data_IF_352566392452
#
_entry.id   IF_352566392452
#
_cell.length_a   1.000
_cell.length_b   1.000
_cell.length_c   1.000
_cell.angle_alpha   90.00
_cell.angle_beta   90.00
_cell.angle_gamma   90.00
#
_symmetry.space_group_name_H-M   'P 1'
#
loop_
_entity.id
_entity.type
_entity.pdbx_description
1 polymer ?
#
# COMPACT_ATOMS: atom_id res chain seq x y z
N UNK A 1 -44.58 -48.32 -36.09
CA UNK A 1 -45.51 -49.42 -35.37
C UNK A 1 -45.90 -48.19 -34.43
N UNK A 2 -46.62 -47.49 -34.59
CA UNK A 2 -47.70 -46.81 -33.40
C UNK A 2 -48.46 -47.05 -32.18
N UNK A 3 -47.86 -47.43 -31.05
CA UNK A 3 -48.51 -47.77 -29.82
C UNK A 3 -49.17 -46.56 -29.20
N UNK A 4 -49.89 -45.76 -29.53
CA UNK A 4 -50.78 -45.56 -28.43
C UNK A 4 -51.01 -46.15 -27.04
N UNK A 5 -50.82 -45.87 -26.11
CA UNK A 5 -51.09 -46.25 -24.85
C UNK A 5 -51.44 -45.30 -23.98
N UNK A 6 -52.65 -44.27 -24.48
CA UNK A 6 -53.65 -43.25 -23.55
C UNK A 6 -54.53 -44.15 -22.71
N UNK A 7 -54.23 -44.75 -21.23
CA UNK A 7 -55.06 -44.56 -20.33
C UNK A 7 -54.99 -43.48 -19.21
N UNK A 8 -55.71 -42.98 -18.70
CA UNK A 8 -56.04 -41.71 -18.27
C UNK A 8 -55.19 -41.49 -16.76
N UNK A 9 -55.08 -42.87 -16.37
CA UNK A 9 -54.61 -42.82 -14.71
C UNK A 9 -53.65 -43.76 -14.47
N UNK A 10 -52.67 -43.78 -15.62
CA UNK A 10 -50.97 -44.07 -15.71
C UNK A 10 -50.13 -42.68 -15.55
N UNK A 11 -49.63 -42.53 -14.43
CA UNK A 11 -48.76 -41.38 -13.91
C UNK A 11 -47.27 -41.70 -15.03
N UNK A 12 -47.07 -40.93 -16.29
CA UNK A 12 -45.95 -41.64 -15.96
C UNK A 12 -44.48 -40.40 -15.75
N UNK A 13 -44.09 -41.38 -15.16
CA UNK A 13 -42.76 -40.92 -14.12
C UNK A 13 -41.69 -40.09 -15.04
N UNK A 14 -41.29 -40.74 -16.19
CA UNK A 14 -40.52 -40.07 -17.10
C UNK A 14 -40.81 -39.16 -17.33
N UNK A 15 -41.74 -38.15 -18.16
CA UNK A 15 -42.14 -37.46 -18.16
C UNK A 15 -42.22 -36.02 -17.03
N UNK A 16 -42.73 -36.79 -15.97
CA UNK A 16 -42.74 -35.53 -14.34
C UNK A 16 -41.46 -35.59 -14.33
N UNK A 17 -40.67 -36.07 -13.83
CA UNK A 17 -39.08 -36.16 -14.06
C UNK A 17 -38.41 -35.19 -14.73
N UNK A 18 -38.43 -35.31 -16.27
CA UNK A 18 -38.40 -33.89 -17.04
C UNK A 18 -38.75 -32.95 -16.48
N UNK A 19 -39.65 -32.65 -16.35
CA UNK A 19 -41.11 -31.50 -16.35
C UNK A 19 -40.29 -30.93 -15.04
N UNK A 20 -39.68 -31.69 -13.62
CA UNK A 20 -39.26 -31.24 -12.86
C UNK A 20 -37.30 -30.78 -12.54
N UNK A 21 -36.65 -31.72 -13.66
CA UNK A 21 -35.50 -30.93 -14.20
C UNK A 21 -35.93 -29.74 -14.81
N UNK A 22 -36.49 -29.69 -15.81
CA UNK A 22 -36.43 -27.93 -16.45
C UNK A 22 -37.15 -27.22 -15.38
N UNK A 23 -38.22 -27.36 -14.62
CA UNK A 23 -38.40 -26.54 -13.19
C UNK A 23 -37.31 -25.74 -12.91
N UNK A 24 -36.23 -26.97 -12.08
CA UNK A 24 -35.47 -26.68 -11.53
C UNK A 24 -34.09 -25.83 -12.10
N UNK A 25 -34.04 -26.33 -13.23
CA UNK A 25 -33.20 -25.35 -14.23
C UNK A 25 -33.43 -23.94 -14.25
N UNK A 26 -34.82 -23.56 -14.64
CA UNK A 26 -34.94 -22.62 -14.41
C UNK A 26 -34.81 -21.74 -13.64
N UNK A 27 -35.22 -22.07 -11.95
CA UNK A 27 -35.21 -21.79 -10.63
C UNK A 27 -33.70 -21.19 -10.42
N UNK A 28 -32.50 -22.12 -11.16
CA UNK A 28 -31.28 -22.07 -10.49
C UNK A 28 -30.51 -20.74 -12.02
N UNK A 29 -31.29 -21.11 -12.91
CA UNK A 29 -31.31 -19.83 -14.31
C UNK A 29 -31.75 -18.57 -13.87
N UNK A 30 -32.74 -18.28 -13.07
CA UNK A 30 -33.64 -17.09 -12.90
C UNK A 30 -32.06 -16.85 -11.06
N UNK A 31 -31.75 -17.46 -10.50
CA UNK A 31 -30.95 -17.28 -9.18
C UNK A 31 -30.12 -16.88 -9.75
N UNK A 32 -29.50 -17.15 -10.83
CA UNK A 32 -27.70 -16.20 -11.45
C UNK A 32 -28.37 -14.82 -11.54
N UNK A 33 -28.67 -15.16 -12.58
CA UNK A 33 -29.10 -13.69 -13.41
C UNK A 33 -29.75 -12.87 -12.17
N UNK A 34 -30.78 -12.86 -11.03
CA UNK A 34 -30.76 -12.26 -9.79
C UNK A 34 -29.74 -12.00 -9.33
N UNK A 35 -28.83 -12.68 -8.84
CA UNK A 35 -27.36 -12.38 -8.65
C UNK A 35 -26.41 -11.65 -9.14
N UNK A 36 -26.51 -11.53 -10.46
CA UNK A 36 -25.92 -11.06 -11.37
C UNK A 36 -26.08 -9.23 -11.22
N UNK A 37 -27.42 -8.97 -11.41
CA UNK A 37 -28.48 -8.04 -11.05
C UNK A 37 -28.06 -7.32 -9.64
N UNK A 38 -28.35 -8.35 -8.69
CA UNK A 38 -27.84 -7.18 -7.42
C UNK A 38 -26.80 -7.05 -7.39
N UNK A 39 -25.50 -7.75 -7.96
CA UNK A 39 -23.76 -7.58 -7.71
C UNK A 39 -23.54 -6.05 -8.89
N UNK A 40 -23.97 -6.02 -9.94
CA UNK A 40 -24.14 -4.84 -10.92
C UNK A 40 -24.61 -3.22 -9.95
N UNK A 41 -25.86 -4.04 -9.43
CA UNK A 41 -26.10 -2.20 -8.35
C UNK A 41 -25.34 -2.26 -7.84
N UNK A 42 -24.76 -3.40 -6.59
CA UNK A 42 -23.54 -3.05 -5.56
C UNK A 42 -22.26 -2.17 -6.15
N UNK A 43 -21.97 -2.51 -7.37
CA UNK A 43 -20.48 -1.96 -8.03
C UNK A 43 -20.94 -0.99 -8.65
N UNK A 44 -22.00 -0.36 -8.64
CA UNK A 44 -23.17 0.82 -9.12
C UNK A 44 -21.91 1.25 -11.06
N UNK A 45 -22.31 0.24 -12.00
CA UNK A 45 -21.97 0.31 -13.03
C UNK A 45 -22.81 1.49 -13.74
N UNK A 46 -21.92 2.26 -14.66
CA UNK A 46 -22.05 3.68 -15.15
C UNK A 46 -23.42 3.78 -16.24
N UNK A 47 -23.07 2.63 -17.04
CA UNK A 47 -24.04 2.45 -17.98
C UNK A 47 -25.56 1.14 -18.20
N UNK A 48 -26.17 1.53 -18.65
CA UNK A 48 -27.35 0.17 -18.80
C UNK A 48 -26.44 -1.05 -19.69
N UNK A 49 -25.72 -0.76 -21.10
CA UNK A 49 -24.91 -1.75 -21.57
C UNK A 49 -24.28 -2.63 -20.47
N UNK A 50 -23.13 -1.42 -19.69
CA UNK A 50 -22.12 -2.89 -18.50
C UNK A 50 -23.32 -3.72 -17.57
N UNK A 51 -23.99 -3.07 -17.28
CA UNK A 51 -25.46 -3.96 -16.30
C UNK A 51 -26.05 -5.31 -17.19
N UNK A 52 -26.38 -5.31 -18.79
CA UNK A 52 -26.86 -5.90 -19.42
C UNK A 52 -25.58 -6.56 -19.77
N UNK A 53 -24.75 -6.77 -19.86
CA UNK A 53 -23.14 -7.45 -20.26
C UNK A 53 -23.00 -8.54 -19.06
N UNK A 54 -23.20 -7.92 -18.00
CA UNK A 54 -22.79 -8.62 -16.44
C UNK A 54 -23.89 -9.55 -16.31
N UNK A 55 -25.15 -9.94 -16.65
CA UNK A 55 -26.18 -9.77 -16.31
C UNK A 55 -26.35 -11.14 -17.49
N UNK A 56 -25.91 -11.29 -18.51
CA UNK A 56 -25.76 -11.72 -19.87
C UNK A 56 -24.36 -12.73 -19.52
N UNK A 57 -23.63 -12.37 -18.71
CA UNK A 57 -22.47 -13.31 -18.15
C UNK A 57 -22.87 -14.17 -17.50
N UNK A 58 -24.31 -14.03 -16.68
CA UNK A 58 -24.50 -14.52 -14.98
C UNK A 58 -24.00 -16.12 -15.12
N UNK A 59 -23.54 -17.03 -16.70
CA UNK A 59 -23.64 -18.55 -16.48
C UNK A 59 -22.33 -18.33 -16.24
N UNK A 60 -21.03 -17.64 -16.37
CA UNK A 60 -19.61 -17.80 -16.47
C UNK A 60 -19.45 -18.31 -15.21
N UNK A 61 -18.46 -18.90 -15.35
CA UNK A 61 -17.92 -19.90 -13.79
C UNK A 61 -15.79 -18.88 -13.30
N UNK A 62 -16.05 -18.54 -12.47
CA UNK A 62 -14.92 -18.32 -12.26
C UNK A 62 -13.33 -18.96 -12.73
N UNK A 63 -12.50 -18.27 -13.51
CA UNK A 63 -11.29 -19.03 -13.95
C UNK A 63 -10.92 -20.39 -12.92
N UNK A 64 -10.88 -21.25 -13.38
CA UNK A 64 -10.01 -22.39 -12.42
C UNK A 64 -8.63 -22.63 -12.89
N UNK A 65 -7.61 -22.78 -11.88
CA UNK A 65 -6.30 -22.83 -12.23
C UNK A 65 -5.89 -23.72 -13.29
N UNK A 66 -7.09 -24.69 -13.96
CA UNK A 66 -6.35 -25.86 -14.68
C UNK A 66 -7.30 -24.82 -16.37
N UNK A 67 -7.66 -23.96 -16.54
CA UNK A 67 -8.19 -23.00 -17.20
C UNK A 67 -7.58 -22.53 -17.81
N UNK A 68 -6.55 -21.98 -17.39
CA UNK A 68 -5.20 -21.09 -17.82
C UNK A 68 -4.39 -21.68 -18.46
N UNK A 69 -4.79 -21.72 -19.96
CA UNK A 69 -4.10 -22.26 -21.36
C UNK A 69 -2.71 -21.61 -21.44
N UNK A 70 -1.92 -21.99 -21.48
CA UNK A 70 -0.62 -21.85 -21.22
C UNK A 70 0.41 -20.65 -20.94
N UNK A 71 -0.02 -19.43 -20.47
CA UNK A 71 0.54 -18.91 -19.90
C UNK A 71 1.65 -19.40 -18.74
N UNK A 72 2.68 -18.48 -18.72
CA UNK A 72 3.33 -18.87 -17.35
C UNK A 72 3.27 -17.93 -16.30
N UNK A 73 2.55 -18.19 -15.14
CA UNK A 73 2.85 -17.07 -13.98
C UNK A 73 4.10 -15.99 -13.98
N UNK A 74 4.23 -15.27 -14.97
CA UNK A 74 4.91 -14.24 -15.11
C UNK A 74 3.76 -13.39 -14.71
N UNK A 75 4.00 -12.68 -13.49
CA UNK A 75 5.27 -12.60 -12.65
C UNK A 75 4.46 -12.77 -10.89
N UNK A 76 5.28 -13.16 -10.40
CA UNK A 76 4.84 -12.80 -8.66
C UNK A 76 4.63 -11.19 -8.61
N UNK A 77 3.34 -11.44 -8.12
CA UNK A 77 2.55 -9.58 -7.64
C UNK A 77 3.71 -8.93 -6.86
N UNK A 78 4.57 -9.42 -6.35
CA UNK A 78 5.60 -9.16 -5.33
C UNK A 78 6.83 -9.60 -6.14
N UNK A 79 7.88 -9.02 -7.02
CA UNK A 79 9.20 -9.44 -7.43
C UNK A 79 10.23 -9.41 -6.16
N UNK A 80 10.08 -9.35 -5.07
CA UNK A 80 11.23 -9.32 -4.00
C UNK A 80 10.66 -10.64 -3.26
N UNK A 81 9.69 -11.48 -3.69
CA UNK A 81 9.06 -12.63 -2.74
C UNK A 81 10.15 -13.94 -4.00
N UNK A 82 10.37 -13.52 -4.44
CA UNK A 82 11.32 -14.63 -5.83
C UNK A 82 12.58 -14.80 -5.31
N UNK A 83 12.67 -15.29 -4.06
CA UNK A 83 14.21 -15.43 -3.59
C UNK A 83 13.68 -16.23 -3.03
N UNK A 84 14.48 -17.80 -3.18
CA UNK A 84 15.73 -18.47 -3.49
C UNK A 84 15.70 -19.80 -3.30
N UNK A 85 15.45 -20.85 -4.57
CA UNK A 85 15.68 -21.96 -4.20
C UNK A 85 16.89 -22.16 -5.47
N UNK A 86 18.33 -22.18 -5.41
CA UNK A 86 19.35 -22.34 -6.20
C UNK A 86 20.14 -21.60 -6.43
N UNK A 87 21.25 -22.06 -6.06
CA UNK A 87 22.48 -21.98 -5.26
C UNK A 87 23.59 -20.60 -5.89
N UNK A 88 23.51 -19.75 -5.59
CA UNK A 88 25.03 -18.89 -6.06
C UNK A 88 25.56 -18.57 -4.78
N UNK A 89 26.25 -19.08 -4.04
CA UNK A 89 27.15 -18.63 -2.35
C UNK A 89 28.02 -17.50 -2.88
N UNK A 90 27.64 -16.64 -2.87
CA UNK A 90 28.18 -15.53 -1.92
C UNK A 90 28.08 -15.10 -0.44
N UNK A 91 29.41 -15.24 0.25
CA UNK A 91 29.80 -15.17 1.54
C UNK A 91 28.68 -14.41 2.15
N UNK A 92 27.57 -15.17 2.80
CA UNK A 92 26.73 -14.53 3.54
C UNK A 92 27.96 -14.30 5.08
N UNK A 93 28.66 -13.13 5.26
CA UNK A 93 29.41 -12.74 6.21
C UNK A 93 29.19 -11.14 6.27
N UNK A 94 28.88 -10.67 7.61
CA UNK A 94 28.99 -9.72 8.44
C UNK A 94 29.01 -8.64 7.14
N UNK A 95 28.40 -8.07 6.66
CA UNK A 95 28.15 -6.16 6.44
C UNK A 95 27.84 -5.55 7.68
N UNK A 96 28.20 -5.48 8.63
CA UNK A 96 28.19 -4.15 9.20
C UNK A 96 28.49 -2.73 8.30
N UNK A 97 27.27 -2.74 7.59
CA UNK A 97 27.13 -1.45 7.00
C UNK A 97 27.66 -0.20 7.24
N UNK A 98 28.56 0.09 6.91
CA UNK A 98 29.06 1.72 7.13
C UNK A 98 27.93 2.19 6.50
N UNK A 99 27.70 3.33 7.49
CA UNK A 99 27.49 4.57 7.51
C UNK A 99 27.97 5.30 6.34
N UNK A 100 28.78 5.28 5.54
CA UNK A 100 29.43 6.14 4.87
C UNK A 100 28.75 5.78 3.27
N UNK A 101 28.26 4.61 3.04
CA UNK A 101 27.56 4.21 1.58
C UNK A 101 26.19 5.44 0.85
N UNK A 102 25.37 5.80 2.45
CA UNK A 102 23.84 5.71 2.10
C UNK A 102 23.59 7.37 2.14
N UNK A 103 24.15 7.70 0.53
CA UNK A 103 23.66 8.98 -0.19
C UNK A 103 22.31 9.21 -0.70
N UNK A 104 21.19 8.62 -0.12
CA UNK A 104 19.88 8.67 -0.67
C UNK A 104 19.87 10.31 -1.48
N UNK A 105 19.08 10.02 -2.96
CA UNK A 105 18.82 11.29 -3.55
C UNK A 105 17.68 11.86 -3.52
N UNK A 106 16.93 10.50 -3.49
CA UNK A 106 15.06 10.35 -3.42
C UNK A 106 14.79 10.22 -1.79
N UNK A 107 13.61 10.41 -1.59
CA UNK A 107 12.46 10.61 -0.21
C UNK A 107 12.48 9.11 -0.27
N UNK A 108 12.31 8.06 -0.67
CA UNK A 108 11.94 6.89 -1.20
C UNK A 108 13.59 5.81 -0.56
N UNK A 109 14.15 6.38 -1.35
CA UNK A 109 16.10 5.97 -0.74
C UNK A 109 16.17 5.95 0.48
N UNK A 110 15.73 7.27 0.99
CA UNK A 110 15.92 7.58 2.32
C UNK A 110 15.18 6.93 3.25
N UNK A 111 14.17 6.63 2.74
CA UNK A 111 12.85 6.08 3.83
C UNK A 111 13.60 4.42 3.78
N UNK A 112 14.09 4.14 2.72
CA UNK A 112 14.54 2.68 3.09
C UNK A 112 15.70 1.98 3.92
N UNK A 113 16.48 3.17 3.72
CA UNK A 113 17.87 3.43 4.54
C UNK A 113 17.32 3.74 5.97
N UNK A 114 16.60 4.43 6.33
CA UNK A 114 16.10 4.98 7.72
C UNK A 114 15.46 3.90 8.45
N UNK A 115 14.74 2.97 7.71
CA UNK A 115 14.10 1.54 8.51
C UNK A 115 15.44 0.53 8.70
N UNK A 116 16.51 0.64 7.55
CA UNK A 116 17.48 -0.44 7.94
C UNK A 116 18.34 -0.42 9.48
N UNK A 117 18.32 1.09 9.17
CA UNK A 117 18.94 1.20 10.55
C UNK A 117 18.87 1.05 11.74
N UNK A 118 17.12 0.69 11.47
CA UNK A 118 16.47 0.15 13.09
C UNK A 118 15.92 0.84 14.22
N UNK A 119 15.22 0.08 14.95
CA UNK A 119 15.04 1.14 16.62
C UNK A 119 15.88 1.20 17.25
N UNK A 120 17.13 0.03 17.42
CA UNK A 120 18.16 -0.19 17.95
C UNK A 120 18.82 0.62 18.42
N UNK A 121 19.44 1.53 17.34
CA UNK A 121 20.47 2.41 17.51
C UNK A 121 19.99 3.85 17.13
N UNK A 122 19.46 4.47 17.93
CA UNK A 122 19.38 6.15 17.86
C UNK A 122 20.88 6.83 17.49
N UNK A 123 21.81 6.72 18.22
CA UNK A 123 22.93 7.38 17.45
C UNK A 123 23.24 7.56 15.99
N UNK A 124 23.05 5.77 15.98
CA UNK A 124 23.62 5.96 13.85
C UNK A 124 22.32 6.97 13.44
N UNK A 125 21.33 6.97 13.46
CA UNK A 125 20.24 7.81 13.39
C UNK A 125 20.70 8.86 13.31
N UNK A 126 20.78 9.69 14.35
CA UNK A 126 21.63 11.09 14.53
C UNK A 126 22.55 11.27 13.68
N UNK A 127 23.59 10.16 13.91
CA UNK A 127 24.52 10.56 12.59
C UNK A 127 24.52 10.60 11.64
N UNK A 128 23.33 9.76 10.94
CA UNK A 128 22.90 9.48 9.52
C UNK A 128 22.35 11.16 9.31
N UNK A 129 21.89 11.58 10.03
CA UNK A 129 20.94 12.95 9.73
C UNK A 129 21.79 13.82 9.77
N UNK A 130 22.88 14.51 10.53
CA UNK A 130 23.87 15.07 10.47
C UNK A 130 24.62 15.44 9.34
N UNK A 131 25.09 13.23 8.78
CA UNK A 131 26.30 13.43 6.84
C UNK A 131 24.96 14.39 6.28
N UNK A 132 23.74 14.40 5.88
CA UNK A 132 22.69 14.53 5.04
C UNK A 132 22.97 16.19 5.07
N UNK A 133 22.91 16.91 5.81
CA UNK A 133 23.12 18.08 6.50
C UNK A 133 21.32 18.82 6.07
N UNK A 134 21.21 20.12 6.30
CA UNK A 134 20.09 20.43 6.19
C UNK A 134 19.44 20.86 4.82
N UNK A 135 20.35 21.43 3.76
CA UNK A 135 20.44 21.19 2.57
C UNK A 135 20.14 20.04 1.65
N UNK A 136 21.05 18.48 2.15
CA UNK A 136 20.74 18.08 1.45
C UNK A 136 19.37 17.09 1.83
N UNK A 137 18.99 17.32 2.74
CA UNK A 137 17.51 16.61 3.39
C UNK A 137 16.17 17.54 2.62
N UNK A 138 16.41 18.90 2.18
CA UNK A 138 15.68 19.79 1.68
C UNK A 138 15.89 19.29 -0.33
N UNK A 139 16.63 18.94 -0.56
CA UNK A 139 16.86 17.91 -1.64
C UNK A 139 16.28 16.83 -1.94
N UNK A 140 16.33 16.11 -1.14
CA UNK A 140 15.96 14.34 -0.90
C UNK A 140 14.18 14.49 -0.72
N UNK A 141 13.89 15.86 0.18
CA UNK A 141 12.22 15.49 0.50
C UNK A 141 11.55 17.29 -0.21
N UNK A 142 11.69 17.39 -1.38
CA UNK A 142 11.24 18.20 -1.95
C UNK A 142 9.91 18.48 -2.25
N UNK A 143 8.93 17.37 -2.10
CA UNK A 143 7.57 17.94 -1.74
C UNK A 143 7.06 17.86 -0.50
N UNK A 144 7.44 16.70 0.04
CA UNK A 144 7.19 16.85 2.10
C UNK A 144 7.93 15.95 2.63
N UNK A 145 8.50 15.76 3.96
CA UNK A 145 8.30 14.58 4.79
C UNK A 145 7.31 14.43 5.20
N UNK A 146 7.34 12.69 4.72
CA UNK A 146 6.24 11.98 4.97
C UNK A 146 5.82 11.64 6.78
N UNK A 147 4.39 12.04 6.61
CA UNK A 147 3.83 11.86 8.27
C UNK A 147 4.42 10.74 8.77
N UNK A 148 4.79 10.87 10.47
CA UNK A 148 5.35 9.34 10.97
C UNK A 148 6.91 10.11 11.29
N UNK A 149 7.74 9.74 9.52
CA UNK A 149 9.03 10.66 9.72
C UNK A 149 9.37 11.87 10.69
N UNK A 150 8.69 12.51 10.52
CA UNK A 150 9.14 14.10 10.93
C UNK A 150 8.82 13.60 12.45
N UNK A 151 8.39 12.86 13.00
CA UNK A 151 7.96 12.68 14.42
C UNK A 151 9.17 12.08 14.94
N UNK A 152 9.55 10.31 14.32
CA UNK A 152 11.20 9.99 14.43
C UNK A 152 12.58 11.14 14.63
N UNK A 153 12.45 11.86 12.85
CA UNK A 153 13.68 12.69 13.13
C UNK A 153 13.50 13.86 14.65
N UNK A 154 12.58 14.54 14.86
CA UNK A 154 12.81 15.23 15.87
C UNK A 154 12.91 14.57 17.71
N UNK A 155 12.60 12.95 17.79
CA UNK A 155 12.78 12.09 18.35
C UNK A 155 14.09 11.55 18.76
N UNK A 156 14.86 11.30 17.66
CA UNK A 156 16.67 11.56 17.38
C UNK A 156 17.05 12.62 17.52
N UNK A 157 16.57 13.56 17.18
CA UNK A 157 17.31 15.02 17.13
C UNK A 157 17.48 15.62 18.26
N UNK A 158 16.23 15.06 19.50
CA UNK A 158 16.17 15.57 21.13
C UNK A 158 16.97 14.39 21.81
N UNK A 159 17.23 13.36 21.43
CA UNK A 159 17.93 12.45 22.17
C UNK A 159 19.43 12.23 21.92
N UNK A 160 20.16 12.93 20.85
CA UNK A 160 20.94 12.94 20.45
C UNK A 160 22.02 14.27 20.05
N UNK A 161 21.38 15.10 20.95
CA UNK A 161 21.90 16.41 21.10
C UNK A 161 23.04 16.86 22.06
N UNK A 162 24.37 16.76 21.11
CA UNK A 162 25.57 16.66 21.97
C UNK A 162 25.95 18.43 21.58
N UNK A 163 26.64 19.04 23.00
CA UNK A 163 27.24 20.21 23.14
C UNK A 163 28.36 20.76 22.17
N UNK A 164 27.72 21.32 21.39
CA UNK A 164 28.43 21.59 19.91
C UNK A 164 28.16 21.08 18.73
N UNK A 165 27.03 20.27 18.40
CA UNK A 165 26.04 20.36 17.70
C UNK A 165 25.07 21.11 16.76
N UNK A 166 25.00 21.81 17.67
CA UNK A 166 23.68 23.07 17.70
C UNK A 166 23.81 24.12 16.50
N UNK A 167 24.83 24.29 15.43
CA UNK A 167 24.89 24.52 13.83
C UNK A 167 24.12 24.01 13.17
N UNK A 168 24.88 22.51 12.88
CA UNK A 168 24.30 21.30 12.71
C UNK A 168 22.75 20.65 12.45
N UNK A 169 22.58 21.29 13.68
CA UNK A 169 21.09 21.10 14.46
C UNK A 169 19.97 21.95 13.64
N UNK A 170 20.53 23.39 13.68
CA UNK A 170 19.92 24.44 13.62
C UNK A 170 19.62 24.13 11.83
N UNK A 171 20.67 24.29 11.61
CA UNK A 171 20.98 24.05 9.79
C UNK A 171 20.17 23.07 8.98
N UNK A 172 20.27 21.35 9.99
CA UNK A 172 18.69 20.60 9.68
C UNK A 172 16.99 20.70 9.55
N UNK A 173 17.25 21.21 10.75
CA UNK A 173 15.62 22.39 11.00
C UNK A 173 15.30 23.37 10.19
N UNK A 174 16.09 23.94 10.02
CA UNK A 174 15.84 24.81 8.29
C UNK A 174 16.10 24.55 7.07
N UNK A 175 16.56 23.79 7.16
CA UNK A 175 16.28 22.63 5.86
C UNK A 175 14.98 22.22 5.52
N UNK A 176 14.43 21.45 6.77
CA UNK A 176 13.41 21.00 6.65
C UNK A 176 12.27 21.84 6.90
N UNK A 177 12.55 22.89 7.70
CA UNK A 177 11.23 24.37 7.43
C UNK A 177 10.81 24.70 5.98
N UNK A 178 12.29 24.66 5.10
CA UNK A 178 11.63 24.93 3.69
C UNK A 178 10.71 24.00 2.69
N UNK A 179 10.41 23.08 3.76
CA UNK A 179 9.46 21.82 2.10
C UNK A 179 8.39 22.51 2.79
N UNK A 180 7.41 22.56 1.46
CA UNK A 180 6.12 22.94 0.81
C UNK A 180 5.05 22.69 1.61
N UNK A 181 5.31 21.34 2.30
CA UNK A 181 4.13 20.70 3.27
C UNK A 181 4.47 20.48 4.72
N UNK A 182 5.43 20.84 5.05
CA UNK A 182 5.68 20.50 6.14
C UNK A 182 5.05 21.47 7.34
N UNK A 183 4.71 22.56 7.44
CA UNK A 183 3.73 23.16 8.29
C UNK A 183 2.52 22.60 8.29
N UNK A 184 1.79 21.65 6.82
CA UNK A 184 0.74 20.89 7.00
C UNK A 184 0.96 19.38 7.89
N UNK A 185 2.01 18.99 8.19
CA UNK A 185 2.41 17.95 8.50
C UNK A 185 2.59 18.35 10.26
N UNK A 186 3.15 19.64 10.41
CA UNK A 186 3.00 20.05 12.11
C UNK A 186 2.03 20.28 12.88
N UNK A 187 0.74 20.99 11.34
CA UNK A 187 -0.61 21.39 12.20
C UNK A 187 -0.97 19.79 12.83
N UNK A 188 -1.01 18.77 12.07
CA UNK A 188 -1.40 17.42 12.08
C UNK A 188 -0.84 16.65 13.53
N UNK A 189 0.34 17.70 13.79
CA UNK A 189 1.15 16.54 14.43
C UNK A 189 0.76 16.93 15.90
N UNK A 190 0.39 17.92 16.52
CA UNK A 190 -0.23 18.91 17.54
C UNK A 190 -0.71 18.07 19.05
N UNK A 191 -0.99 16.84 18.32
CA UNK A 191 -1.70 16.20 19.74
C UNK A 191 -1.19 14.68 20.39
N UNK A 192 0.04 15.01 20.66
CA UNK A 192 0.74 13.85 21.04
C UNK A 192 2.34 14.09 21.99
N UNK A 193 3.16 15.12 21.81
CA UNK A 193 4.56 15.40 21.81
C UNK A 193 5.12 16.19 23.49
N UNK A 194 5.84 15.15 24.00
CA UNK A 194 5.87 16.23 25.43
C UNK A 194 7.08 17.63 25.15
N UNK A 195 7.21 18.08 26.62
CA UNK A 195 7.65 19.16 26.36
C UNK A 195 8.92 19.86 25.74
N UNK A 196 10.05 19.00 25.44
CA UNK A 196 11.32 19.14 24.47
C UNK A 196 10.82 19.26 23.14
N UNK A 197 9.68 18.01 22.89
CA UNK A 197 9.65 18.32 21.63
C UNK A 197 8.73 19.85 20.93
N UNK A 198 8.01 20.15 22.20
CA UNK A 198 7.04 21.13 21.68
C UNK A 198 8.32 22.24 21.71
N UNK A 199 9.37 22.61 22.31
CA UNK A 199 10.49 23.48 22.10
C UNK A 199 11.31 23.41 20.62
N UNK A 200 11.49 22.48 20.41
CA UNK A 200 11.82 22.07 18.67
C UNK A 200 10.83 22.63 18.11
N UNK A 201 9.96 22.09 17.88
CA UNK A 201 8.26 21.89 17.33
C UNK A 201 8.16 23.72 17.22
N UNK A 202 8.17 24.20 17.88
CA UNK A 202 7.93 25.17 18.30
C UNK A 202 9.39 26.55 17.19
N UNK A 203 10.43 25.98 17.66
CA UNK A 203 11.71 26.97 16.60
C UNK A 203 11.26 26.25 15.24
N UNK A 204 11.26 25.01 15.02
CA UNK A 204 11.10 25.21 13.35
C UNK A 204 9.69 25.71 12.67
N UNK A 205 8.42 25.74 13.50
CA UNK A 205 7.51 26.57 13.61
C UNK A 205 7.94 27.96 13.20
N UNK A 206 8.45 28.49 13.80
CA UNK A 206 8.63 29.74 14.18
C UNK A 206 9.65 30.11 12.60
N UNK A 207 11.01 29.13 12.24
CA UNK A 207 11.65 29.04 11.23
C UNK A 207 10.85 29.13 10.12
N UNK A 208 9.73 28.30 9.79
CA UNK A 208 9.02 27.96 8.82
C UNK A 208 8.22 28.75 8.75
N UNK A 209 7.44 29.85 9.43
CA UNK A 209 6.64 30.95 9.50
C UNK A 209 7.27 32.42 8.64
N UNK A 210 8.88 32.55 9.26
CA UNK A 210 9.96 33.34 8.75
C UNK A 210 10.14 33.26 7.10
N UNK A 211 10.32 32.03 6.89
CA UNK A 211 10.81 31.04 5.43
C UNK A 211 9.67 31.84 4.58
N UNK A 212 7.94 31.89 4.78
CA UNK A 212 7.03 32.21 4.18
C UNK A 212 7.24 33.74 4.27
N UNK A 213 7.84 34.72 5.11
CA UNK A 213 7.23 36.10 5.28
C UNK A 213 8.59 36.91 4.61
N UNK A 214 9.15 36.46 3.59
CA UNK A 214 10.32 36.59 2.97
C UNK A 214 10.44 36.05 1.48
#
# INVERSE_FOLDING_TARGET
MKSTTDSPDVINFSALERELQSAVEADKKYQRENDARFRAIHQKVGSYEEFRDIVLASHLKPLERKDKVGAPRALPWNTLASNNKGQDQTSCDNMKLQISEFQPRTASEFGRDWRRLGSGNPDEKYHFLLSLSGDGLRGIFRAEVGFGLLGEFLEVLSRGLQPGDESAMIDILQGLSKTPRLNQSLRLSKKRYNTKYQHMMRIVYYQAIKCHSL
#
